data_IF_657458962019
#
_entry.id   IF_657458962019
#
_cell.length_a   1.000
_cell.length_b   1.000
_cell.length_c   1.000
_cell.angle_alpha   90.00
_cell.angle_beta   90.00
_cell.angle_gamma   90.00
#
_symmetry.space_group_name_H-M   'P 1'
#
loop_
_entity.id
_entity.type
_entity.pdbx_description
1 polymer ?
#
# COMPACT_ATOMS: atom_id res chain seq x y z
N UNK A 1 -1.94 24.20 -32.27
CA UNK A 1 -2.79 24.26 -31.58
C UNK A 1 -2.58 23.01 -30.85
N UNK A 2 -1.96 22.75 -29.72
CA UNK A 2 -0.92 21.89 -28.96
C UNK A 2 -0.59 22.77 -27.63
N UNK A 3 -1.37 21.85 -26.69
CA UNK A 3 -0.99 22.19 -25.11
C UNK A 3 -2.21 22.80 -24.56
N UNK A 4 -2.52 21.84 -24.15
CA UNK A 4 -3.99 21.92 -23.06
C UNK A 4 -4.45 20.80 -22.32
N UNK A 5 -4.17 19.64 -23.00
CA UNK A 5 -4.90 18.26 -22.51
C UNK A 5 -4.19 17.69 -21.01
N UNK A 6 -2.93 17.78 -21.30
CA UNK A 6 -2.21 17.32 -20.30
C UNK A 6 -2.35 17.08 -18.87
N UNK A 7 -2.98 18.51 -18.60
CA UNK A 7 -3.09 18.38 -16.57
C UNK A 7 -4.37 17.98 -16.25
N UNK A 8 -4.90 17.23 -16.82
CA UNK A 8 -6.47 16.90 -16.38
C UNK A 8 -6.09 15.41 -15.68
N UNK A 9 -5.38 14.81 -16.50
CA UNK A 9 -5.20 12.81 -16.23
C UNK A 9 -4.22 12.80 -15.18
N UNK A 10 -3.45 13.60 -14.52
CA UNK A 10 -2.83 13.82 -13.59
C UNK A 10 -3.18 13.74 -11.89
N UNK A 11 -4.62 14.05 -11.96
CA UNK A 11 -5.31 14.67 -10.88
C UNK A 11 -5.93 13.46 -10.20
N UNK A 12 -6.53 12.32 -10.64
CA UNK A 12 -7.22 11.23 -10.57
C UNK A 12 -6.21 9.96 -9.87
N UNK A 13 -5.19 9.79 -10.66
CA UNK A 13 -4.10 9.11 -10.40
C UNK A 13 -3.74 9.67 -8.35
N UNK A 14 -3.35 10.66 -8.23
CA UNK A 14 -2.87 11.69 -7.58
C UNK A 14 -4.21 11.23 -6.48
N UNK A 15 -5.20 11.38 -6.62
CA UNK A 15 -6.43 11.58 -5.69
C UNK A 15 -6.46 10.17 -5.27
N UNK A 16 -6.49 8.91 -6.13
CA UNK A 16 -6.66 8.02 -5.47
C UNK A 16 -5.80 7.47 -4.66
N UNK A 17 -4.20 7.95 -4.94
CA UNK A 17 -2.89 7.72 -3.72
C UNK A 17 -2.47 8.58 -3.11
N UNK A 18 -3.21 9.83 -3.37
CA UNK A 18 -3.07 11.07 -2.08
C UNK A 18 -3.11 10.65 -0.76
N UNK A 19 -3.65 9.62 -0.30
CA UNK A 19 -3.54 9.59 1.37
C UNK A 19 -2.31 8.88 1.44
N UNK A 20 -1.62 7.92 0.79
CA UNK A 20 -0.08 7.76 0.80
C UNK A 20 1.09 8.77 0.24
N UNK A 21 0.69 9.56 -0.65
CA UNK A 21 1.14 10.80 -1.29
C UNK A 21 1.08 11.69 -0.02
N UNK A 22 0.47 12.02 0.87
CA UNK A 22 0.65 13.64 1.74
C UNK A 22 1.62 13.12 2.90
N UNK A 23 2.54 12.09 2.60
CA UNK A 23 3.96 12.30 3.40
C UNK A 23 5.51 12.25 2.09
N UNK A 24 5.05 12.56 0.95
CA UNK A 24 5.60 12.82 0.02
C UNK A 24 6.03 14.35 -0.23
N UNK A 25 6.43 14.69 0.76
CA UNK A 25 7.11 16.40 0.80
C UNK A 25 8.75 15.90 -0.11
N UNK A 26 8.88 16.13 -1.12
CA UNK A 26 10.08 16.01 -1.82
C UNK A 26 9.87 14.71 -1.87
N UNK A 27 11.56 13.75 -3.00
CA UNK A 27 12.54 12.81 -2.51
C UNK A 27 12.94 12.95 -1.24
N UNK A 28 12.81 12.59 -0.36
CA UNK A 28 13.79 12.73 1.27
C UNK A 28 14.66 12.63 1.07
N UNK A 29 15.17 12.54 2.24
CA UNK A 29 17.03 12.37 2.26
C UNK A 29 17.70 11.71 2.03
N UNK A 30 17.25 10.74 0.75
CA UNK A 30 17.90 9.68 -0.40
C UNK A 30 19.34 10.03 -0.60
N UNK A 31 19.77 11.47 -0.98
CA UNK A 31 21.06 12.10 -1.10
C UNK A 31 21.79 12.86 0.14
N UNK A 32 20.94 12.44 1.21
CA UNK A 32 21.64 13.42 2.82
C UNK A 32 22.64 12.58 3.41
N UNK A 33 23.58 13.36 3.56
CA UNK A 33 24.67 12.77 4.72
C UNK A 33 24.74 13.30 5.49
N UNK A 34 23.97 13.94 6.26
CA UNK A 34 23.85 14.36 7.95
C UNK A 34 23.32 12.82 8.53
N UNK A 35 24.06 12.59 9.63
CA UNK A 35 23.76 11.58 10.86
C UNK A 35 21.82 11.09 10.82
N UNK A 36 21.65 9.73 11.03
CA UNK A 36 20.64 9.68 10.71
C UNK A 36 20.65 8.06 12.42
N UNK A 37 19.95 8.05 12.79
CA UNK A 37 19.51 6.88 13.60
C UNK A 37 20.00 5.64 12.80
N UNK A 38 20.63 4.56 13.44
CA UNK A 38 21.15 3.09 13.30
C UNK A 38 19.55 2.49 13.76
N UNK A 39 18.94 2.20 12.57
CA UNK A 39 17.73 1.42 12.28
C UNK A 39 18.20 -0.31 11.73
N UNK A 40 19.22 -0.66 11.60
CA UNK A 40 19.79 -1.81 11.06
C UNK A 40 19.47 -2.81 12.15
N UNK A 41 19.04 -4.01 11.52
CA UNK A 41 18.67 -5.34 12.68
C UNK A 41 17.13 -5.75 12.57
N UNK A 42 17.15 -6.51 12.95
CA UNK A 42 15.57 -7.22 13.23
C UNK A 42 14.84 -6.68 14.24
N UNK A 43 13.39 -6.66 13.62
CA UNK A 43 12.25 -5.79 13.97
C UNK A 43 11.06 -6.76 14.70
N UNK A 44 10.44 -6.86 16.28
CA UNK A 44 9.14 -6.94 16.26
C UNK A 44 8.09 -6.25 16.42
N UNK A 45 7.59 -6.62 15.44
CA UNK A 45 6.43 -5.87 14.89
C UNK A 45 4.92 -6.19 15.67
N UNK A 46 4.31 -5.20 16.55
CA UNK A 46 3.01 -5.77 16.87
C UNK A 46 1.70 -4.92 16.35
N UNK A 47 0.95 -5.49 15.87
CA UNK A 47 -0.37 -4.49 15.32
C UNK A 47 -2.01 -4.22 15.88
N UNK A 48 -2.43 -3.74 15.46
CA UNK A 48 -3.94 -3.15 16.42
C UNK A 48 -4.82 -4.51 15.72
N UNK A 49 -5.56 -4.64 16.60
CA UNK A 49 -6.50 -5.51 16.06
C UNK A 49 -7.58 -5.51 15.22
N UNK A 50 -7.75 -4.41 14.12
CA UNK A 50 -8.85 -3.45 13.56
C UNK A 50 -7.88 -3.11 12.30
N UNK A 51 -8.77 -2.90 11.35
CA UNK A 51 -8.59 -2.92 10.09
C UNK A 51 -9.18 -1.49 9.69
N UNK A 52 -8.30 -0.25 9.36
CA UNK A 52 -9.78 0.60 8.65
C UNK A 52 -9.85 0.82 7.31
N UNK A 53 -11.27 0.49 6.93
CA UNK A 53 -11.45 0.68 5.32
C UNK A 53 -11.97 1.84 4.65
N UNK A 54 -11.70 2.31 3.63
CA UNK A 54 -11.94 3.50 3.03
C UNK A 54 -12.73 2.85 1.85
N UNK A 55 -13.30 3.02 1.04
CA UNK A 55 -13.64 2.62 0.05
C UNK A 55 -14.49 3.51 -0.38
N UNK A 56 -14.10 3.85 -2.00
CA UNK A 56 -14.44 5.11 -2.64
C UNK A 56 -15.40 4.39 -4.01
N UNK A 57 -16.50 5.54 -4.32
CA UNK A 57 -16.97 4.47 -5.40
C UNK A 57 -17.59 6.19 -5.92
N UNK A 58 -16.97 6.08 -7.51
CA UNK A 58 -18.03 7.16 -8.38
C UNK A 58 -17.46 8.78 -7.37
N UNK A 59 -16.50 8.90 -6.64
CA UNK A 59 -16.47 9.86 -5.69
C UNK A 59 -16.83 10.23 -4.14
N UNK A 60 -18.18 9.09 -3.79
CA UNK A 60 -18.42 8.98 -2.90
C UNK A 60 -17.05 7.92 -1.68
N UNK A 61 -17.34 8.40 -0.63
CA UNK A 61 -16.33 7.58 0.29
C UNK A 61 -17.11 7.17 1.30
N UNK A 62 -16.70 6.09 1.86
CA UNK A 62 -17.14 5.21 2.67
C UNK A 62 -16.03 4.93 3.96
N UNK A 63 -16.51 4.69 4.69
CA UNK A 63 -15.15 4.66 5.92
C UNK A 63 -15.94 3.26 6.78
N UNK A 64 -15.12 3.05 7.08
CA UNK A 64 -15.27 1.70 7.89
C UNK A 64 -14.49 1.18 8.80
N UNK A 65 -14.87 -0.13 10.17
CA UNK A 65 -14.02 -0.86 10.94
C UNK A 65 -13.63 -2.00 10.27
N UNK A 66 -13.07 -2.92 9.56
CA UNK A 66 -13.05 -4.26 10.34
C UNK A 66 -12.15 -5.25 11.28
N UNK A 67 -12.53 -6.17 11.91
CA UNK A 67 -11.23 -7.12 12.44
C UNK A 67 -10.05 -7.06 11.35
N UNK A 68 -8.78 -7.76 11.99
CA UNK A 68 -7.63 -7.90 11.66
C UNK A 68 -7.44 -9.31 10.11
N UNK A 69 -8.37 -10.28 10.58
CA UNK A 69 -8.96 -11.42 9.53
C UNK A 69 -9.59 -11.18 8.54
N UNK A 70 -10.38 -9.40 8.26
CA UNK A 70 -11.24 -9.16 7.32
C UNK A 70 -12.77 -9.14 7.72
N UNK A 71 -13.56 -9.10 6.50
CA UNK A 71 -15.01 -8.98 7.32
C UNK A 71 -15.62 -8.17 6.55
N UNK A 72 -16.80 -8.12 6.84
CA UNK A 72 -18.01 -7.43 5.47
C UNK A 72 -18.69 -6.46 6.04
N UNK A 73 -18.56 -5.36 5.27
CA UNK A 73 -19.00 -3.80 5.20
C UNK A 73 -20.03 -3.46 4.31
N UNK A 74 -21.06 -3.21 4.72
CA UNK A 74 -22.65 -2.94 3.92
C UNK A 74 -22.84 -1.61 3.66
N UNK A 75 -22.32 -1.21 2.15
CA UNK A 75 -21.87 0.15 1.70
C UNK A 75 -23.82 0.67 1.05
N UNK A 76 -23.94 1.82 0.95
CA UNK A 76 -25.58 2.29 0.75
C UNK A 76 -24.82 3.32 -0.25
N UNK A 77 -25.14 2.89 -1.91
CA UNK A 77 -24.73 3.64 -2.93
C UNK A 77 -25.98 4.11 -4.10
N UNK A 78 -26.40 4.92 -4.22
CA UNK A 78 -27.19 4.88 -5.58
C UNK A 78 -28.87 4.29 -4.94
N UNK A 79 -29.17 4.36 -3.65
CA UNK A 79 -30.49 3.42 -3.53
C UNK A 79 -30.10 2.08 -3.14
N UNK A 80 -29.10 1.38 -3.20
CA UNK A 80 -28.67 -0.12 -3.27
C UNK A 80 -27.94 -0.51 -1.78
N UNK A 81 -28.00 -1.21 -1.44
CA UNK A 81 -26.92 -1.98 -0.03
C UNK A 81 -26.16 -3.17 -1.05
N UNK A 82 -24.77 -2.68 -1.35
CA UNK A 82 -24.44 -3.38 -1.69
C UNK A 82 -22.93 -3.82 -0.51
N UNK A 83 -23.09 -5.44 -0.53
CA UNK A 83 -21.84 -5.77 0.13
C UNK A 83 -20.11 -5.86 -0.15
N UNK A 84 -19.30 -4.93 1.12
CA UNK A 84 -17.97 -5.39 0.34
C UNK A 84 -17.64 -6.21 1.28
N UNK A 85 -16.58 -7.24 0.82
CA UNK A 85 -16.07 -8.47 1.57
C UNK A 85 -14.53 -8.58 1.49
N UNK A 86 -13.44 -8.06 2.72
CA UNK A 86 -12.68 -8.28 2.72
C UNK A 86 -12.05 -9.53 3.50
N UNK A 87 -11.71 -10.75 2.74
CA UNK A 87 -10.85 -11.79 3.38
C UNK A 87 -9.47 -12.22 2.95
N UNK A 88 -8.53 -12.09 4.33
CA UNK A 88 -7.75 -12.20 4.70
C UNK A 88 -6.86 -13.31 4.06
N UNK A 89 -7.62 -14.59 4.44
CA UNK A 89 -7.32 -15.90 3.90
C UNK A 89 -7.21 -16.27 2.28
N UNK A 90 -7.73 -14.99 1.50
CA UNK A 90 -7.42 -15.24 -0.19
C UNK A 90 -5.92 -14.77 -0.48
N UNK A 91 -5.22 -15.76 -1.49
CA UNK A 91 -3.80 -15.82 -1.43
C UNK A 91 -3.79 -14.48 -2.62
N UNK A 92 -4.65 -14.01 -3.47
CA UNK A 92 -4.81 -12.92 -4.30
C UNK A 92 -4.79 -11.96 -3.43
N UNK A 93 -5.12 -11.42 -2.17
CA UNK A 93 -5.25 -10.34 -1.26
C UNK A 93 -3.92 -10.22 -0.43
N UNK A 94 -3.57 -8.90 -0.46
CA UNK A 94 -2.03 -8.85 0.61
C UNK A 94 -2.72 -7.81 1.90
N UNK A 95 -3.64 -8.36 3.04
CA UNK A 95 -3.65 -7.61 4.00
C UNK A 95 -1.99 -6.85 4.41
N UNK A 96 -2.11 -5.67 4.97
CA UNK A 96 -1.44 -5.13 5.62
C UNK A 96 0.30 -5.73 6.81
N UNK A 97 -0.59 -6.95 7.23
CA UNK A 97 0.63 -8.11 8.48
C UNK A 97 0.77 -8.78 7.09
N UNK A 98 0.76 -9.05 5.80
CA UNK A 98 1.68 -9.47 5.34
C UNK A 98 2.09 -8.98 4.28
N UNK A 99 2.03 -7.63 3.82
CA UNK A 99 2.92 -6.56 3.34
C UNK A 99 3.91 -6.02 4.44
N UNK A 100 3.88 -5.41 5.64
CA UNK A 100 4.74 -5.91 6.54
C UNK A 100 4.62 -7.08 7.92
N UNK A 101 5.67 -7.45 7.79
CA UNK A 101 5.14 -8.79 8.69
C UNK A 101 5.81 -8.32 9.71
N UNK A 102 5.12 -9.62 11.02
CA UNK A 102 5.57 -9.35 12.15
C UNK A 102 6.82 -9.16 12.70
N UNK A 103 7.87 -9.58 11.68
CA UNK A 103 9.21 -9.74 12.15
C UNK A 103 9.88 -9.21 10.55
N UNK A 104 10.78 -8.16 10.64
CA UNK A 104 11.23 -7.36 9.22
C UNK A 104 12.82 -6.76 10.21
N UNK A 105 13.21 -7.54 8.57
CA UNK A 105 14.87 -7.04 8.97
C UNK A 105 15.43 -5.87 8.44
N UNK A 106 16.32 -4.71 8.81
CA UNK A 106 15.81 -3.93 8.25
C UNK A 106 17.91 -3.57 8.05
N UNK A 107 18.36 -2.90 6.87
CA UNK A 107 19.46 -2.76 6.85
C UNK A 107 19.82 -1.22 6.15
N UNK A 108 21.09 -0.50 6.85
CA UNK A 108 21.48 0.71 6.21
C UNK A 108 22.66 0.27 5.47
N UNK A 109 23.09 0.25 4.04
CA UNK A 109 24.27 -0.14 3.36
C UNK A 109 25.53 0.88 3.07
N UNK A 110 25.04 2.01 3.30
CA UNK A 110 25.59 3.24 3.26
C UNK A 110 26.03 3.69 3.77
N UNK A 111 27.37 3.73 4.56
CA UNK A 111 27.55 4.39 5.71
C UNK A 111 28.07 6.24 5.17
N UNK A 112 27.32 6.66 4.16
CA UNK A 112 27.47 7.69 3.66
C UNK A 112 26.02 8.78 3.48
N UNK A 113 24.97 7.16 3.30
CA UNK A 113 23.70 8.10 3.54
C UNK A 113 22.75 7.05 4.24
N UNK A 114 23.37 7.31 5.95
CA UNK A 114 22.37 6.89 6.81
C UNK A 114 20.89 6.94 7.17
N UNK A 115 20.37 7.97 6.06
CA UNK A 115 18.83 8.42 5.66
C UNK A 115 18.16 7.00 5.10
N UNK A 116 19.00 6.35 4.30
CA UNK A 116 18.35 5.31 3.55
C UNK A 116 18.52 3.78 4.16
N UNK A 117 17.22 3.33 3.97
CA UNK A 117 16.99 2.15 4.39
C UNK A 117 16.34 1.27 3.86
N UNK A 118 16.85 -0.45 3.99
CA UNK A 118 17.05 -1.30 2.70
C UNK A 118 15.98 -2.39 3.56
N UNK A 119 14.60 -2.74 3.46
CA UNK A 119 13.86 -3.91 3.90
C UNK A 119 13.01 -4.97 2.92
N UNK A 120 13.71 -6.61 3.84
CA UNK A 120 13.58 -7.33 2.92
C UNK A 120 11.71 -7.65 3.81
N UNK A 121 11.00 -7.67 2.40
CA UNK A 121 9.95 -8.04 2.61
C UNK A 121 9.04 -8.73 1.50
N UNK A 122 8.37 -9.57 2.03
CA UNK A 122 7.31 -10.19 0.85
C UNK A 122 6.79 -9.60 -0.01
N UNK A 123 6.76 -9.81 -1.55
CA UNK A 123 5.56 -9.19 -2.35
C UNK A 123 5.21 -10.07 -3.46
N UNK A 124 4.18 -10.08 -3.86
CA UNK A 124 3.35 -10.50 -4.34
C UNK A 124 3.90 -10.18 -6.14
N UNK A 125 4.24 -11.51 -6.64
CA UNK A 125 5.00 -11.42 -8.47
C UNK A 125 3.83 -12.47 -9.43
N UNK A 126 4.03 -11.52 -10.55
CA UNK A 126 3.07 -12.39 -11.57
C UNK A 126 3.70 -13.23 -12.13
N UNK A 127 3.81 -14.80 -11.86
CA UNK A 127 4.66 -15.89 -12.86
C UNK A 127 4.12 -16.34 -14.18
N UNK A 128 2.82 -16.28 -14.48
CA UNK A 128 1.93 -16.64 -15.16
C UNK A 128 1.48 -15.59 -16.27
N UNK A 129 1.07 -16.10 -17.30
CA UNK A 129 0.48 -15.43 -18.19
C UNK A 129 0.11 -13.66 -18.49
N UNK A 130 0.87 -12.87 -18.86
CA UNK A 130 0.34 -11.80 -18.58
C UNK A 130 -0.69 -10.91 -20.16
N UNK A 131 -2.27 -10.59 -19.26
CA UNK A 131 -2.90 -9.56 -20.61
C UNK A 131 -3.00 -8.66 -20.56
N UNK A 132 -3.62 -8.34 -21.63
CA UNK A 132 -3.43 -6.52 -22.42
C UNK A 132 -4.90 -6.28 -22.09
N UNK A 133 -4.96 -5.23 -20.82
CA UNK A 133 -5.78 -4.33 -20.28
C UNK A 133 -7.12 -4.31 -21.63
N UNK A 134 -7.99 -4.00 -21.68
CA UNK A 134 -9.11 -3.93 -22.67
C UNK A 134 -9.11 -1.83 -22.54
N UNK A 135 -9.08 -1.93 -23.84
CA UNK A 135 -9.34 0.00 -23.80
C UNK A 135 -9.98 0.70 -22.81
N UNK A 136 -11.01 0.44 -22.20
CA UNK A 136 -12.20 0.59 -21.43
C UNK A 136 -11.27 0.69 -20.38
N UNK A 137 -10.32 0.01 -19.56
CA UNK A 137 -10.05 -0.37 -18.39
C UNK A 137 -9.12 -0.20 -18.07
N UNK A 138 -7.54 0.77 -19.55
CA UNK A 138 -6.44 1.58 -19.02
C UNK A 138 -6.17 2.65 -20.24
N UNK A 139 -5.89 3.40 -19.73
CA UNK A 139 -5.44 5.15 -20.03
C UNK A 139 -5.59 6.39 -19.51
N UNK A 140 -5.35 7.55 -19.94
CA UNK A 140 -6.22 8.74 -18.84
C UNK A 140 -6.93 8.74 -18.24
N UNK A 141 -6.88 8.91 -17.10
CA UNK A 141 -7.78 9.02 -16.54
C UNK A 141 -8.12 7.69 -15.22
N UNK A 142 -7.63 6.46 -15.80
CA UNK A 142 -7.52 5.06 -15.17
C UNK A 142 -6.34 5.12 -14.24
N UNK A 143 -6.86 3.72 -13.48
CA UNK A 143 -5.88 3.74 -12.75
C UNK A 143 -4.49 2.91 -13.13
N UNK A 144 -4.36 2.04 -14.84
CA UNK A 144 -3.30 1.61 -15.29
C UNK A 144 -3.33 3.04 -16.11
N UNK A 145 -2.62 3.88 -16.77
CA UNK A 145 -2.75 5.04 -17.15
C UNK A 145 -1.78 4.65 -17.98
N UNK A 146 -1.22 3.99 -18.12
CA UNK A 146 0.19 3.36 -19.36
C UNK A 146 -0.04 2.18 -20.18
N UNK A 147 -1.30 1.43 -19.73
CA UNK A 147 -1.81 0.65 -20.50
C UNK A 147 -1.01 -0.84 -20.06
N UNK A 148 -0.12 -1.04 -19.12
CA UNK A 148 0.77 -2.20 -18.71
C UNK A 148 0.10 -3.43 -18.53
N UNK A 149 0.35 -4.32 -19.07
CA UNK A 149 0.25 -5.43 -19.31
C UNK A 149 0.10 -6.18 -17.87
N UNK A 150 -1.03 -6.79 -17.73
CA UNK A 150 -1.96 -7.61 -16.35
C UNK A 150 -1.47 -9.11 -15.99
N UNK A 151 -1.48 -9.45 -14.66
CA UNK A 151 -1.48 -10.20 -14.30
C UNK A 151 -2.86 -11.57 -14.54
N UNK A 152 -2.64 -12.68 -15.45
CA UNK A 152 -3.92 -13.29 -15.66
C UNK A 152 -3.42 -14.53 -15.23
N UNK A 153 -2.06 -14.89 -14.16
CA UNK A 153 -1.79 -16.36 -13.72
C UNK A 153 -1.33 -16.44 -12.88
N UNK A 154 -0.34 -17.35 -12.59
CA UNK A 154 -0.64 -18.09 -11.05
C UNK A 154 0.22 -16.76 -10.62
N UNK A 155 0.18 -15.74 -9.14
CA UNK A 155 0.55 -15.22 -8.32
C UNK A 155 1.11 -15.76 -7.05
N UNK A 156 3.01 -15.49 -7.21
CA UNK A 156 3.60 -15.95 -5.94
C UNK A 156 4.07 -14.96 -5.37
N UNK A 157 4.39 -15.28 -4.00
CA UNK A 157 5.18 -14.63 -3.47
C UNK A 157 7.11 -14.48 -2.56
N UNK A 158 7.30 -13.42 -3.25
CA UNK A 158 8.74 -13.60 -3.52
C UNK A 158 9.50 -12.57 -2.50
N UNK A 159 10.46 -12.80 -2.22
CA UNK A 159 11.39 -11.54 -0.60
C UNK A 159 11.90 -10.88 -1.96
N UNK A 160 11.53 -9.78 -1.41
CA UNK A 160 11.94 -8.48 -2.29
C UNK A 160 12.92 -7.19 -1.18
N UNK A 161 14.27 -6.65 -1.68
CA UNK A 161 14.60 -5.62 -1.26
C UNK A 161 13.84 -4.16 -1.54
N UNK A 162 13.10 -3.63 -0.37
CA UNK A 162 12.58 -2.51 -0.93
C UNK A 162 13.30 -1.21 -0.29
N UNK A 163 13.24 -0.12 -0.32
CA UNK A 163 13.86 1.36 -0.06
C UNK A 163 13.00 2.55 0.49
N UNK A 164 13.38 2.54 1.55
CA UNK A 164 12.64 3.53 2.62
C UNK A 164 13.74 4.56 2.70
N UNK A 165 13.22 6.02 3.58
CA UNK A 165 13.94 6.74 3.81
C UNK A 165 13.39 7.14 5.46
N UNK A 166 14.17 7.63 6.26
CA UNK A 166 14.79 7.69 7.44
C UNK A 166 14.28 9.51 6.79
N UNK A 167 13.45 10.50 7.23
CA UNK A 167 13.55 11.75 7.67
C UNK A 167 14.70 12.73 7.77
N UNK A 168 15.24 14.06 7.65
CA UNK A 168 16.23 14.59 8.05
C UNK A 168 16.24 15.22 9.69
N UNK A 169 15.22 15.31 10.27
CA UNK A 169 15.61 14.88 12.07
C UNK A 169 15.82 13.55 12.73
N UNK A 170 15.58 12.14 11.50
CA UNK A 170 15.76 11.12 12.52
C UNK A 170 15.04 10.46 13.07
N UNK A 171 13.44 11.01 12.89
CA UNK A 171 12.39 10.93 14.02
C UNK A 171 11.25 9.69 13.05
N UNK A 172 11.48 9.98 11.70
CA UNK A 172 10.24 8.88 11.47
C UNK A 172 10.94 8.35 9.95
N UNK A 173 10.38 7.28 9.70
CA UNK A 173 10.26 6.70 8.23
C UNK A 173 9.03 6.63 7.42
N UNK A 174 9.60 6.48 5.65
CA UNK A 174 8.56 6.32 5.03
C UNK A 174 9.28 5.13 4.33
N UNK A 175 8.26 4.35 3.82
CA UNK A 175 8.45 3.22 3.02
C UNK A 175 7.69 2.63 1.80
N UNK A 176 8.03 2.32 0.96
CA UNK A 176 6.92 1.73 -0.26
C UNK A 176 7.46 0.20 -0.35
N UNK A 177 6.43 -0.02 0.03
CA UNK A 177 6.30 -1.71 -0.09
C UNK A 177 6.31 -2.21 -1.71
N UNK A 178 6.07 -1.59 -2.07
CA UNK A 178 5.80 -2.00 -3.62
C UNK A 178 4.30 -1.56 -4.11
N UNK A 179 4.29 -1.99 -5.35
CA UNK A 179 2.81 -2.13 -6.26
C UNK A 179 2.77 -3.79 -6.43
N UNK A 180 1.48 -4.14 -5.90
CA UNK A 180 1.10 -5.33 -6.34
C UNK A 180 0.85 -5.96 -7.46
N UNK A 181 -0.56 -6.20 -8.00
CA UNK A 181 -1.57 -6.59 -8.63
C UNK A 181 -2.41 -7.94 -8.15
N UNK A 182 -3.53 -7.32 -7.36
CA UNK A 182 -4.38 -8.60 -7.07
C UNK A 182 -5.56 -8.68 -8.00
N UNK A 183 -5.83 -10.20 -8.48
CA UNK A 183 -6.81 -10.66 -9.97
C UNK A 183 -7.98 -10.57 -8.78
N UNK A 184 -9.21 -10.48 -9.43
CA UNK A 184 -10.04 -11.72 -9.01
C UNK A 184 -10.75 -12.78 -9.56
N UNK A 185 -10.19 -12.97 -10.59
CA UNK A 185 -10.06 -14.45 -11.25
C UNK A 185 -11.65 -14.15 -12.29
N UNK A 186 -11.96 -12.97 -12.83
CA UNK A 186 -12.64 -12.55 -13.90
C UNK A 186 -12.53 -11.09 -14.26
N UNK A 187 -11.37 -11.12 -14.84
CA UNK A 187 -11.01 -9.56 -15.93
C UNK A 187 -10.93 -8.13 -15.41
N UNK A 188 -10.74 -8.03 -13.94
CA UNK A 188 -10.77 -7.06 -13.27
C UNK A 188 -9.06 -7.37 -12.61
N UNK A 189 -8.53 -5.83 -12.53
CA UNK A 189 -6.86 -6.05 -12.51
C UNK A 189 -7.27 -4.97 -11.09
N UNK A 190 -6.45 -5.30 -9.60
CA UNK A 190 -6.54 -4.38 -8.70
C UNK A 190 -4.88 -3.96 -8.66
N UNK A 191 -4.71 -2.51 -9.02
CA UNK A 191 -3.26 -2.02 -8.88
C UNK A 191 -3.29 -2.17 -7.37
N UNK A 192 -2.46 -2.83 -6.88
CA UNK A 192 -2.40 -3.06 -5.41
C UNK A 192 -0.82 -1.92 -4.99
N UNK A 193 -1.03 -0.61 -3.94
CA UNK A 193 0.31 -0.22 -3.51
C UNK A 193 0.36 -0.48 -2.13
N UNK A 194 1.48 -0.81 -1.36
CA UNK A 194 1.88 -0.45 -0.02
C UNK A 194 2.76 0.42 0.27
N UNK A 195 2.37 0.81 1.53
CA UNK A 195 3.48 1.83 2.35
C UNK A 195 3.26 1.20 3.87
N UNK A 196 4.89 1.70 4.45
CA UNK A 196 4.85 1.64 6.15
C UNK A 196 5.42 2.96 6.18
N UNK A 197 5.51 3.48 7.24
CA UNK A 197 5.32 4.73 7.78
C UNK A 197 5.48 4.45 9.58
N UNK A 198 6.28 4.89 10.19
CA UNK A 198 6.38 5.11 11.67
C UNK A 198 7.43 6.12 12.12
N UNK A 199 7.18 6.56 13.55
CA UNK A 199 7.93 7.51 14.11
C UNK A 199 8.98 6.61 14.71
N UNK A 200 10.44 7.43 15.19
CA UNK A 200 11.07 6.43 15.53
C UNK A 200 11.47 6.74 16.36
N UNK A 201 11.79 6.30 17.94
CA UNK A 201 12.27 6.55 19.11
C UNK A 201 13.88 5.41 19.15
N UNK A 202 14.65 6.83 19.62
CA UNK A 202 15.97 6.27 19.63
C UNK A 202 16.85 6.48 20.81
N UNK A 203 17.84 5.94 20.89
CA UNK A 203 18.71 6.32 22.67
C UNK A 203 19.99 7.29 21.54
N UNK A 204 20.64 7.80 22.56
CA UNK A 204 21.77 8.50 21.99
C UNK A 204 21.29 9.91 20.87
N UNK A 205 22.42 10.19 20.08
CA UNK A 205 21.98 11.32 19.44
C UNK A 205 23.32 11.72 18.27
N UNK A 206 23.00 12.53 17.13
CA UNK A 206 23.71 12.79 16.22
C UNK A 206 25.08 13.07 16.67
N UNK A 207 25.81 13.52 17.71
CA UNK A 207 27.08 14.42 17.79
C UNK A 207 27.68 13.00 18.53
N UNK A 208 26.74 12.23 19.32
CA UNK A 208 27.46 11.29 20.41
C UNK A 208 27.85 9.92 19.51
N UNK A 209 27.52 9.56 18.14
CA UNK A 209 27.73 8.39 17.62
C UNK A 209 27.27 7.57 17.52
N UNK A 210 26.19 7.17 19.01
CA UNK A 210 25.82 6.32 19.88
C UNK A 210 24.29 6.14 19.43
N UNK A 211 23.85 6.98 18.29
CA UNK A 211 22.42 7.57 17.85
C UNK A 211 21.77 6.12 17.32
N UNK A 212 21.10 5.74 18.30
CA UNK A 212 20.10 3.93 17.66
C UNK A 212 18.85 4.05 18.25
N UNK A 213 17.88 3.46 17.04
CA UNK A 213 16.27 2.99 17.50
C UNK A 213 16.26 1.78 17.93
N UNK A 214 15.28 2.25 18.80
CA UNK A 214 14.81 1.22 19.85
C UNK A 214 13.18 0.91 19.52
N UNK A 215 11.99 1.79 19.26
CA UNK A 215 11.09 1.48 18.71
C UNK A 215 10.80 1.97 17.74
N UNK A 216 9.67 1.34 16.84
CA UNK A 216 8.68 2.21 16.02
C UNK A 216 7.39 2.71 16.42
N UNK A 217 7.06 3.61 16.29
CA UNK A 217 5.87 3.77 17.52
C UNK A 217 4.79 5.17 16.18
N UNK A 218 3.45 4.46 16.45
CA UNK A 218 2.33 5.43 15.75
C UNK A 218 2.80 4.82 13.98
N UNK A 219 3.49 3.69 14.26
CA UNK A 219 3.39 3.02 12.50
C UNK A 219 1.99 2.77 11.95
N UNK A 220 2.16 3.09 10.57
CA UNK A 220 0.94 2.69 9.65
C UNK A 220 1.51 1.88 8.42
N UNK A 221 0.75 0.82 8.63
CA UNK A 221 0.69 0.29 7.22
C UNK A 221 -0.18 0.20 6.60
N UNK A 222 -0.74 0.62 5.06
CA UNK A 222 -1.80 1.06 4.41
C UNK A 222 -1.60 0.10 3.19
N UNK A 223 -2.57 -0.61 2.74
CA UNK A 223 -2.32 -1.17 1.76
C UNK A 223 -3.73 -0.44 0.30
N UNK A 224 -3.85 0.05 -0.17
CA UNK A 224 -4.90 0.42 -1.49
C UNK A 224 -4.76 -0.38 -2.87
N UNK A 225 -5.67 -0.91 -2.88
CA UNK A 225 -6.09 -1.58 -4.56
C UNK A 225 -7.50 -0.25 -5.28
N UNK A 226 -7.28 -0.19 -6.25
CA UNK A 226 -8.08 -0.06 -7.15
C UNK A 226 -8.00 -0.38 -8.50
N UNK A 227 -9.42 -0.49 -9.53
CA UNK A 227 -10.00 -0.87 -10.71
C UNK A 227 -11.15 -1.36 -10.93
N UNK A 228 -11.70 -1.59 -12.24
CA UNK A 228 -13.32 -0.84 -12.88
C UNK A 228 -14.08 -2.23 -11.30
N UNK A 229 -13.20 -3.22 -10.64
CA UNK A 229 -14.19 -3.96 -10.08
C UNK A 229 -13.67 -4.15 -8.65
N UNK A 230 -13.82 -2.89 -7.93
CA UNK A 230 -14.14 -3.97 -6.53
C UNK A 230 -14.51 -5.01 -6.43
N UNK A 231 -14.92 -5.27 -4.87
CA UNK A 231 -14.67 -7.11 -4.62
C UNK A 231 -16.78 -6.48 -4.01
N UNK A 232 -17.73 -6.08 -5.17
CA UNK A 232 -18.93 -5.96 -5.23
C UNK A 232 -19.45 -7.37 -5.37
N UNK A 233 -20.12 -7.71 -4.17
CA UNK A 233 -21.06 -9.24 -4.91
C UNK A 233 -22.09 -9.33 -5.79
N UNK A 234 -22.44 -10.17 -5.68
CA UNK A 234 -24.40 -10.17 -6.13
C UNK A 234 -25.28 -9.43 -5.58
N UNK A 235 -25.84 -7.91 -6.41
CA UNK A 235 -25.91 -7.32 -5.65
C UNK A 235 -27.59 -7.43 -5.38
N UNK A 236 -28.00 -8.31 -6.63
CA UNK A 236 -29.06 -8.64 -6.79
C UNK A 236 -29.74 -10.07 -6.53
N UNK A 237 -28.82 -10.98 -5.84
CA UNK A 237 -28.78 -12.55 -5.70
C UNK A 237 -29.19 -13.20 -6.78
N UNK A 238 -29.29 -13.09 -8.24
CA UNK A 238 -29.09 -13.72 -9.63
C UNK A 238 -28.38 -15.09 -9.95
N UNK A 239 -26.83 -14.85 -9.16
CA UNK A 239 -26.16 -16.17 -9.25
C UNK A 239 -25.14 -15.37 -10.38
N UNK A 240 -25.12 -13.74 -10.90
CA UNK A 240 -23.92 -13.53 -12.07
C UNK A 240 -23.06 -12.84 -10.64
N UNK A 241 -22.16 -12.69 -11.43
CA UNK A 241 -21.12 -11.71 -10.55
C UNK A 241 -21.26 -10.42 -10.96
N UNK A 242 -21.86 -9.23 -11.06
CA UNK A 242 -22.11 -7.66 -11.18
C UNK A 242 -21.22 -7.29 -10.81
N UNK A 243 -20.14 -6.97 -11.39
CA UNK A 243 -19.34 -6.09 -11.21
C UNK A 243 -19.41 -4.61 -12.08
N UNK A 244 -19.66 -3.64 -12.10
CA UNK A 244 -19.19 -2.33 -12.56
C UNK A 244 -19.51 -1.17 -11.72
N UNK A 245 -18.16 -0.71 -10.75
CA UNK A 245 -18.30 0.20 -10.28
C UNK A 245 -17.12 1.02 -10.99
N UNK A 246 -17.09 1.55 -11.82
CA UNK A 246 -16.10 2.39 -12.57
C UNK A 246 -15.63 3.11 -11.51
N UNK A 247 -14.47 3.74 -11.37
CA UNK A 247 -13.67 4.33 -10.53
C UNK A 247 -13.98 4.37 -9.15
N UNK A 248 -13.97 2.73 -8.53
CA UNK A 248 -13.70 2.09 -7.55
C UNK A 248 -12.09 2.09 -6.86
N UNK A 249 -12.08 2.41 -5.91
CA UNK A 249 -10.69 2.33 -4.94
C UNK A 249 -11.55 1.96 -3.45
N UNK A 250 -10.06 0.97 -2.76
CA UNK A 250 -9.98 0.67 -1.89
C UNK A 250 -8.90 0.61 -0.98
N UNK A 251 -8.64 1.71 0.25
CA UNK A 251 -7.55 1.39 0.77
C UNK A 251 -7.62 0.91 2.51
N UNK A 252 -7.14 -0.08 3.33
CA UNK A 252 -6.52 -0.80 4.53
C UNK A 252 -5.79 0.03 5.17
N UNK A 253 -6.14 0.01 6.53
CA UNK A 253 -4.70 0.33 7.05
C UNK A 253 -4.49 -0.09 8.35
N UNK A 254 -4.13 -0.61 8.99
CA UNK A 254 -3.71 -0.82 10.15
C UNK A 254 -2.46 0.26 11.29
N UNK A 255 -2.29 0.15 12.25
CA UNK A 255 -1.69 1.07 13.28
C UNK A 255 -0.61 -0.60 13.88
N UNK A 256 0.46 -0.25 13.80
CA UNK A 256 1.71 -0.93 14.42
C UNK A 256 2.58 -0.23 15.35
N UNK A 257 3.02 -1.09 16.40
CA UNK A 257 3.91 -0.38 16.93
C UNK A 257 5.25 -1.48 16.92
N UNK A 258 6.84 -1.33 17.01
CA UNK A 258 7.59 -2.39 17.16
C UNK A 258 9.06 -2.10 17.46
N UNK A 259 9.32 -3.19 18.23
CA UNK A 259 10.89 -3.20 19.13
C UNK A 259 11.75 -3.66 18.96
N UNK A 260 13.31 -3.43 18.46
CA UNK A 260 14.61 -3.61 18.40
C UNK A 260 14.36 -5.39 18.69
N UNK A 261 14.70 -6.33 17.88
CA UNK A 261 15.00 -7.58 18.81
C UNK A 261 16.32 -7.79 19.15
N UNK A 262 16.98 -7.58 20.43
CA UNK A 262 18.68 -8.04 21.41
C UNK A 262 19.06 -9.22 20.38
#
# INVERSE_FOLDING_TARGET
>A
MHESFSKIAYVGLLAAFAPLAMGARGCGPITSTTPAPDVAGDWSVAYDDTLDVTIRIGGAVYDASLPAEGGTVEIEHGGFTIPFTLDCSRPEIVCPSEAWPETVTIEQRDPEHLHQMWVRIPEQVCMGATVTPAENECGPGTLNPDCDAVCDGEVTTVLHDRFGVINEPGERFDLLLGAGIATNGVNCVLLGVSAARADIESVGAAETSDWTATHFTNGEVAVAYGGGCLWAGDPDMDGELEALVLDASVTFRTGFTSARVE
#
